data_IF_011136741005
#
_entry.id   IF_011136741005
#
_cell.length_a   1.000
_cell.length_b   1.000
_cell.length_c   1.000
_cell.angle_alpha   90.00
_cell.angle_beta   90.00
_cell.angle_gamma   90.00
#
_symmetry.space_group_name_H-M   'P 1'
#
loop_
_entity.id
_entity.type
_entity.pdbx_description
1 polymer ?
#
# COMPACT_ATOMS: atom_id res chain seq x y z
N UNK A 1 27.78 -0.83 27.28
CA UNK A 1 27.91 -1.08 25.48
C UNK A 1 27.30 -2.57 25.32
N UNK A 2 27.53 -3.45 25.74
CA UNK A 2 27.15 -4.73 25.65
C UNK A 2 25.43 -4.90 26.16
N UNK A 3 24.97 -4.35 26.86
CA UNK A 3 23.64 -4.00 27.26
C UNK A 3 22.85 -3.77 25.97
N UNK A 4 23.56 -2.46 25.19
CA UNK A 4 22.99 -1.51 24.40
C UNK A 4 22.47 -1.99 22.84
N UNK A 5 23.82 -3.10 22.35
CA UNK A 5 24.15 -4.01 21.94
C UNK A 5 22.75 -4.92 21.75
N UNK A 6 22.55 -5.79 22.84
CA UNK A 6 21.25 -6.92 22.96
C UNK A 6 20.06 -5.74 22.55
N UNK A 7 19.50 -5.14 23.50
CA UNK A 7 18.36 -4.11 22.91
C UNK A 7 18.25 -3.90 21.70
N UNK A 8 19.39 -3.61 20.77
CA UNK A 8 19.45 -3.44 19.50
C UNK A 8 18.63 -4.47 18.38
N UNK A 9 19.77 -5.20 19.04
CA UNK A 9 19.63 -6.62 17.94
C UNK A 9 18.43 -7.55 18.32
N UNK A 10 17.68 -7.05 19.76
CA UNK A 10 16.18 -7.93 20.17
C UNK A 10 15.42 -7.40 19.13
N UNK A 11 15.13 -5.91 19.37
CA UNK A 11 14.16 -5.15 18.47
C UNK A 11 14.30 -5.23 16.66
N UNK A 12 15.74 -5.16 16.75
CA UNK A 12 16.01 -5.88 14.86
C UNK A 12 15.63 -6.95 14.54
N UNK A 13 16.03 -7.80 15.44
CA UNK A 13 15.09 -9.32 15.06
C UNK A 13 13.73 -9.47 15.05
N UNK A 14 13.01 -8.78 16.29
CA UNK A 14 11.49 -8.55 16.45
C UNK A 14 11.12 -8.07 15.36
N UNK A 15 11.66 -7.22 14.82
CA UNK A 15 11.14 -6.40 13.58
C UNK A 15 11.10 -6.99 12.50
N UNK A 16 12.44 -7.93 11.59
CA UNK A 16 12.55 -8.72 10.96
C UNK A 16 11.70 -10.03 11.04
N UNK A 17 11.46 -10.30 11.63
CA UNK A 17 10.35 -11.59 12.59
C UNK A 17 8.98 -11.08 12.00
N UNK A 18 8.63 -10.11 12.51
CA UNK A 18 7.10 -9.44 11.98
C UNK A 18 7.10 -9.58 10.67
N UNK A 19 8.27 -8.52 10.18
CA UNK A 19 8.05 -8.70 8.72
C UNK A 19 7.98 -9.66 7.71
N UNK A 20 9.02 -10.32 8.15
CA UNK A 20 9.23 -11.69 7.23
C UNK A 20 7.41 -12.78 7.24
N UNK A 21 6.97 -12.67 8.74
CA UNK A 21 5.83 -12.91 9.37
C UNK A 21 4.95 -12.31 8.28
N UNK A 22 4.84 -10.96 7.86
CA UNK A 22 4.07 -10.03 6.84
C UNK A 22 3.89 -10.31 5.79
N UNK A 23 4.79 -10.68 5.38
CA UNK A 23 5.40 -11.26 3.77
C UNK A 23 4.30 -12.68 4.03
N UNK A 24 4.82 -13.22 4.43
CA UNK A 24 4.01 -14.97 4.66
C UNK A 24 3.02 -14.81 4.40
N UNK A 25 2.34 -13.96 5.38
CA UNK A 25 0.21 -14.30 5.14
C UNK A 25 -0.08 -13.74 4.02
N UNK A 26 1.14 -12.18 2.94
CA UNK A 26 0.60 -11.72 2.19
C UNK A 26 1.01 -12.84 0.94
N UNK A 27 2.12 -14.10 1.03
CA UNK A 27 2.00 -14.82 -0.13
C UNK A 27 1.54 -16.27 -0.23
N UNK A 28 0.85 -16.31 1.50
CA UNK A 28 -0.48 -17.64 1.40
C UNK A 28 -1.58 -17.38 1.20
N UNK A 29 -1.71 -15.46 0.87
CA UNK A 29 -3.34 -15.30 0.31
C UNK A 29 -4.32 -15.65 1.69
N UNK A 30 -4.39 -15.45 1.89
CA UNK A 30 -5.34 -15.72 3.94
C UNK A 30 -6.50 -15.24 3.31
N UNK A 31 -5.90 -13.99 3.42
CA UNK A 31 -7.06 -12.47 2.81
C UNK A 31 -7.18 -12.17 1.36
N UNK A 32 -7.03 -13.49 0.32
CA UNK A 32 -7.67 -12.89 -1.17
C UNK A 32 -8.97 -12.63 -1.35
N UNK A 33 -10.23 -12.64 -0.64
CA UNK A 33 -11.46 -12.21 -0.74
C UNK A 33 -11.74 -10.54 -0.24
N UNK A 34 -10.52 -10.39 0.35
CA UNK A 34 -9.98 -8.55 0.11
C UNK A 34 -9.49 -8.53 -1.36
N UNK A 35 -10.34 -8.17 -2.03
CA UNK A 35 -9.94 -7.93 -3.39
C UNK A 35 -9.22 -6.67 -3.57
N UNK A 36 -9.51 -5.37 -3.05
CA UNK A 36 -8.58 -4.26 -3.08
C UNK A 36 -7.43 -4.96 -2.27
N UNK A 37 -5.90 -4.49 -2.87
CA UNK A 37 -5.25 -4.92 -3.03
C UNK A 37 -4.25 -4.12 -1.85
N UNK A 38 -5.06 -3.07 -1.56
CA UNK A 38 -4.46 -1.86 -0.64
C UNK A 38 -5.15 -2.02 0.86
N UNK A 39 -6.31 -2.33 0.81
CA UNK A 39 -7.39 -2.69 2.01
C UNK A 39 -6.49 -4.09 2.60
N UNK A 40 -6.25 -5.12 1.54
CA UNK A 40 -5.76 -6.29 2.23
C UNK A 40 -4.23 -6.04 2.47
N UNK A 41 -3.64 -5.42 2.40
CA UNK A 41 -1.91 -5.05 2.93
C UNK A 41 -2.41 -4.16 4.45
N UNK A 42 -3.56 -3.52 4.39
CA UNK A 42 -3.05 -2.79 5.85
C UNK A 42 -3.46 -3.45 6.43
N UNK A 43 -4.59 -4.77 6.49
CA UNK A 43 -5.24 -5.35 7.25
C UNK A 43 -4.35 -6.33 7.68
N UNK A 44 -3.59 -7.25 6.71
CA UNK A 44 -2.43 -7.94 7.10
C UNK A 44 -1.42 -7.33 7.84
N UNK A 45 -1.05 -5.65 7.64
CA UNK A 45 -0.28 -5.04 8.48
C UNK A 45 -0.19 -4.71 9.87
N UNK A 46 -2.12 -4.26 10.54
CA UNK A 46 -2.80 -4.39 11.68
C UNK A 46 -2.75 -5.71 12.07
N UNK A 47 -2.65 -6.80 11.67
CA UNK A 47 -2.69 -7.94 12.08
C UNK A 47 -1.52 -8.51 12.82
N UNK A 48 -0.45 -8.30 11.89
CA UNK A 48 1.19 -8.58 11.69
C UNK A 48 1.84 -7.70 13.14
N UNK A 49 1.61 -6.41 13.08
CA UNK A 49 1.60 -5.15 14.13
C UNK A 49 0.97 -5.62 15.67
N UNK A 50 -0.15 -5.90 15.74
CA UNK A 50 -1.07 -6.63 16.97
C UNK A 50 -0.19 -7.75 17.42
N UNK A 51 0.12 -8.58 16.67
CA UNK A 51 1.29 -9.91 16.94
C UNK A 51 2.31 -9.39 17.46
N UNK A 52 2.95 -8.70 17.18
CA UNK A 52 4.57 -8.03 17.32
C UNK A 52 4.57 -7.59 18.80
N UNK A 53 3.43 -6.38 18.72
CA UNK A 53 2.56 -5.88 19.89
C UNK A 53 2.46 -6.84 21.17
N UNK A 54 1.75 -8.02 21.01
CA UNK A 54 1.43 -8.72 21.89
C UNK A 54 2.39 -9.69 22.42
N UNK A 55 3.23 -9.75 21.36
CA UNK A 55 4.32 -11.11 21.55
C UNK A 55 5.61 -10.07 22.21
N UNK A 56 5.80 -9.04 22.22
CA UNK A 56 6.73 -8.26 22.85
C UNK A 56 5.98 -8.10 24.41
N UNK A 57 4.90 -7.85 24.73
CA UNK A 57 3.94 -7.76 25.73
C UNK A 57 4.33 -9.23 26.56
N UNK A 58 4.23 -10.23 26.10
CA UNK A 58 3.84 -11.35 26.66
C UNK A 58 5.80 -11.96 27.01
N UNK A 59 6.72 -11.44 26.30
CA UNK A 59 7.84 -11.39 26.58
C UNK A 59 8.54 -10.69 28.14
N UNK A 60 7.74 -9.31 27.94
CA UNK A 60 8.20 -8.53 28.95
C UNK A 60 7.81 -8.85 30.21
N UNK A 61 6.73 -9.44 30.23
CA UNK A 61 6.17 -10.41 31.77
C UNK A 61 6.64 -11.58 32.04
N UNK A 62 7.11 -12.62 31.23
CA UNK A 62 7.67 -13.33 31.54
C UNK A 62 9.51 -13.66 31.76
N UNK A 63 9.70 -12.53 31.23
CA UNK A 63 11.06 -12.37 31.27
C UNK A 63 11.19 -10.85 31.98
N UNK A 64 11.45 -11.12 32.86
CA UNK A 64 11.48 -9.94 33.61
C UNK A 64 13.14 -9.10 33.98
N UNK A 65 13.89 -9.62 33.44
CA UNK A 65 15.08 -9.34 33.55
C UNK A 65 15.45 -8.71 31.79
N UNK A 66 14.89 -8.83 31.17
CA UNK A 66 14.29 -7.86 29.84
C UNK A 66 15.17 -6.59 29.87
N UNK A 67 16.09 -5.93 28.80
CA UNK A 67 17.07 -4.44 29.11
C UNK A 67 15.64 -3.77 28.36
N UNK A 68 14.63 -4.10 28.04
CA UNK A 68 13.39 -2.88 26.97
C UNK A 68 12.31 -2.82 28.40
N UNK A 69 11.97 -2.53 27.98
CA UNK A 69 10.41 -1.20 28.80
C UNK A 69 9.40 -1.44 28.41
N UNK A 70 7.88 -0.68 28.22
CA UNK A 70 6.79 -0.94 27.89
C UNK A 70 7.07 0.23 26.56
N UNK A 71 7.48 1.02 27.26
CA UNK A 71 7.93 2.63 25.83
C UNK A 71 8.37 2.02 24.84
N UNK A 72 9.43 1.39 24.57
CA UNK A 72 10.01 0.38 23.86
C UNK A 72 9.45 -0.27 22.92
N UNK A 73 8.51 -1.26 23.75
CA UNK A 73 7.42 -2.07 22.67
C UNK A 73 6.50 -1.29 21.74
N UNK A 74 5.87 -0.02 22.46
CA UNK A 74 5.00 0.97 22.06
C UNK A 74 5.79 1.39 20.90
N UNK A 75 7.54 1.90 21.10
CA UNK A 75 8.13 2.46 20.00
C UNK A 75 8.41 1.43 18.82
N UNK A 76 8.58 0.29 19.29
CA UNK A 76 8.95 -1.16 18.38
C UNK A 76 7.32 -1.61 17.44
N UNK A 77 6.28 -1.28 17.57
CA UNK A 77 5.21 -1.54 17.20
C UNK A 77 4.50 -0.16 16.07
N UNK A 78 5.26 1.37 16.58
CA UNK A 78 4.86 2.19 15.76
C UNK A 78 5.64 2.21 14.87
N UNK A 79 7.35 1.80 14.99
CA UNK A 79 8.11 1.96 14.27
C UNK A 79 7.98 0.98 12.86
N UNK A 80 7.53 0.10 13.41
CA UNK A 80 6.72 -1.50 12.61
C UNK A 80 6.11 -0.93 11.46
N UNK A 81 4.82 -0.49 12.25
CA UNK A 81 3.80 -0.06 11.83
C UNK A 81 3.87 1.49 10.68
N UNK A 82 4.99 2.36 10.94
CA UNK A 82 5.20 3.45 9.99
C UNK A 82 6.24 3.24 8.97
N UNK A 83 7.21 2.23 9.39
CA UNK A 83 7.93 1.89 8.02
C UNK A 83 7.08 1.34 6.79
N UNK A 84 6.68 -0.10 7.32
CA UNK A 84 5.69 -0.87 6.55
C UNK A 84 4.73 -0.03 6.09
N UNK A 85 3.49 0.84 6.77
CA UNK A 85 3.11 1.88 5.84
C UNK A 85 3.37 2.83 4.85
N UNK A 86 4.67 3.45 5.10
CA UNK A 86 5.43 4.08 3.92
C UNK A 86 5.95 3.02 2.94
N UNK A 87 6.92 2.09 3.16
CA UNK A 87 6.84 1.17 2.32
C UNK A 87 5.66 0.89 1.37
N UNK A 88 4.97 0.29 1.79
CA UNK A 88 3.21 0.19 1.28
C UNK A 88 2.88 1.22 0.60
N UNK A 89 2.78 2.67 0.81
CA UNK A 89 2.44 3.69 0.24
C UNK A 89 3.65 4.07 -1.18
N UNK A 90 4.38 4.44 -0.61
CA UNK A 90 5.53 4.65 -1.51
C UNK A 90 6.02 3.73 -2.97
N UNK A 91 5.87 2.35 -2.07
CA UNK A 91 6.49 1.63 -3.27
C UNK A 91 5.75 0.40 -3.72
N UNK A 92 4.93 -0.03 -3.17
CA UNK A 92 4.33 -1.18 -3.73
C UNK A 92 3.10 -0.85 -4.28
N UNK A 93 2.43 0.17 -3.56
CA UNK A 93 1.07 1.22 -4.46
C UNK A 93 1.91 1.70 -5.43
N UNK A 94 2.67 1.99 -5.95
CA UNK A 94 3.42 2.65 -6.92
C UNK A 94 3.46 1.40 -7.92
N UNK A 95 4.01 0.69 -7.62
CA UNK A 95 4.44 -0.94 -8.80
C UNK A 95 3.10 -0.84 -9.15
N UNK A 96 1.98 -1.49 -8.33
CA UNK A 96 0.95 -1.89 -8.83
C UNK A 96 -0.03 -0.94 -9.81
N UNK A 97 0.58 0.55 -9.64
CA UNK A 97 -0.25 1.38 -10.44
C UNK A 97 0.60 2.44 -11.64
N UNK A 98 1.66 2.61 -11.38
CA UNK A 98 1.91 3.37 -12.17
C UNK A 98 2.69 2.82 -13.89
N UNK A 99 1.80 3.93 -14.36
CA UNK A 99 2.79 3.72 -15.98
C UNK A 99 4.08 3.98 -16.17
N UNK A 100 5.21 4.77 -15.37
CA UNK A 100 5.94 4.79 -15.41
C UNK A 100 6.67 3.71 -15.08
N UNK A 101 6.30 3.01 -13.70
CA UNK A 101 6.94 1.97 -13.57
C UNK A 101 6.92 0.39 -14.88
N UNK A 102 5.97 0.50 -15.54
CA UNK A 102 5.29 -0.41 -16.48
C UNK A 102 6.19 -0.17 -17.57
N UNK A 103 6.18 1.59 -18.31
CA UNK A 103 6.89 1.54 -19.40
C UNK A 103 8.41 1.16 -19.26
N UNK A 104 9.44 1.38 -18.10
CA UNK A 104 10.65 1.39 -17.78
C UNK A 104 10.86 -0.38 -17.76
N UNK A 105 10.11 -0.93 -17.09
CA UNK A 105 10.06 -2.32 -16.97
C UNK A 105 10.10 -3.14 -18.58
N UNK A 106 9.11 -2.70 -19.17
CA UNK A 106 8.55 -2.93 -20.35
C UNK A 106 10.04 -2.64 -21.57
N UNK A 107 10.50 -1.34 -21.16
CA UNK A 107 11.43 -1.10 -22.11
C UNK A 107 13.16 -1.60 -21.89
N UNK A 108 13.01 -2.90 -20.47
CA UNK A 108 13.91 -3.21 -19.61
C UNK A 108 14.65 -4.55 -20.42
N UNK A 109 12.77 -5.46 -21.19
CA UNK A 109 13.25 -6.29 -21.41
C UNK A 109 13.43 -6.45 -22.83
N UNK A 110 12.38 -5.21 -23.63
CA UNK A 110 12.62 -5.11 -24.74
C UNK A 110 14.35 -4.40 -25.17
N UNK A 111 14.94 -5.45 -26.13
CA UNK A 111 16.59 -4.61 -26.63
C UNK A 111 16.28 -4.02 -27.57
N UNK A 112 15.29 -2.73 -27.75
CA UNK A 112 15.36 -2.37 -29.26
C UNK A 112 15.02 -0.49 -28.22
N UNK A 113 14.62 0.55 -29.24
CA UNK A 113 14.43 1.73 -29.10
C UNK A 113 12.65 1.71 -29.65
N UNK A 114 12.00 2.87 -28.64
CA UNK A 114 11.07 2.82 -29.16
C UNK A 114 10.44 4.25 -29.29
N UNK A 115 9.96 4.65 -30.70
CA UNK A 115 9.51 6.14 -30.79
C UNK A 115 8.35 6.53 -29.80
N UNK A 116 7.97 7.35 -29.20
CA UNK A 116 6.69 8.14 -28.20
C UNK A 116 5.60 7.47 -29.28
N UNK A 117 5.02 7.44 -30.08
CA UNK A 117 3.98 6.82 -30.77
C UNK A 117 4.03 5.40 -30.81
N UNK A 118 4.80 4.18 -30.72
CA UNK A 118 4.95 3.04 -30.64
C UNK A 118 4.64 3.26 -28.71
N UNK A 119 5.12 3.35 -28.00
CA UNK A 119 5.18 3.62 -26.58
C UNK A 119 3.91 4.10 -26.11
N UNK A 120 3.05 4.62 -27.23
CA UNK A 120 1.61 5.05 -26.83
C UNK A 120 0.69 3.87 -27.27
N UNK A 121 0.68 3.51 -28.22
CA UNK A 121 0.73 2.06 -28.84
C UNK A 121 0.29 0.73 -27.65
N UNK A 122 1.56 0.40 -27.03
CA UNK A 122 1.92 -0.36 -26.20
C UNK A 122 1.28 -0.07 -24.94
N UNK A 123 1.20 1.42 -24.58
CA UNK A 123 0.11 1.48 -23.41
C UNK A 123 -1.12 1.72 -23.31
N UNK A 124 -1.65 1.70 -24.68
CA UNK A 124 -3.34 1.37 -24.76
C UNK A 124 -3.22 -0.12 -24.76
N UNK A 125 -2.81 -0.91 -25.86
CA UNK A 125 -2.83 -2.12 -26.77
C UNK A 125 -2.24 -3.57 -24.84
N UNK A 126 -1.28 -2.89 -24.15
CA UNK A 126 -0.74 -4.08 -23.38
C UNK A 126 -1.22 -3.14 -21.78
N UNK A 127 -0.85 -1.89 -21.50
CA UNK A 127 -1.64 -1.97 -20.28
C UNK A 127 -2.60 -1.33 -19.60
N UNK A 128 -3.95 -0.73 -20.55
CA UNK A 128 -4.84 -0.02 -20.50
C UNK A 128 -6.13 -1.61 -21.11
N UNK A 129 -5.41 -2.13 -22.18
CA UNK A 129 -6.43 -3.56 -22.57
C UNK A 129 -5.75 -4.83 -22.50
N UNK A 130 -4.67 -5.37 -22.20
CA UNK A 130 -4.47 -6.79 -22.23
C UNK A 130 -4.52 -6.96 -20.94
N UNK A 131 -3.37 -6.06 -19.43
CA UNK A 131 -4.12 -5.89 -18.29
C UNK A 131 -4.83 -5.08 -17.69
N UNK A 132 -5.96 -5.10 -18.30
CA UNK A 132 -7.39 -4.05 -17.89
C UNK A 132 -7.04 -3.42 -16.59
N UNK A 133 -6.29 -2.71 -16.58
CA UNK A 133 -5.83 -1.25 -16.04
C UNK A 133 -6.67 -0.40 -15.60
N UNK A 134 -7.87 -0.28 -16.59
CA UNK A 134 -8.89 0.81 -16.22
C UNK A 134 -9.69 0.03 -15.89
N UNK A 135 -10.33 -1.16 -16.15
CA UNK A 135 -11.18 -1.60 -16.13
C UNK A 135 -11.35 -2.40 -14.02
N UNK A 136 -10.24 -2.76 -13.59
CA UNK A 136 -9.84 -2.90 -12.52
C UNK A 136 -9.41 -1.38 -11.26
N UNK A 137 -9.63 -0.75 -11.70
CA UNK A 137 -10.09 0.61 -11.31
C UNK A 137 -11.04 1.14 -11.11
N UNK A 138 -12.29 0.92 -12.05
CA UNK A 138 -13.44 1.13 -11.86
C UNK A 138 -14.13 0.08 -10.88
N UNK A 139 -13.58 -1.11 -11.03
CA UNK A 139 -14.22 -1.88 -10.27
C UNK A 139 -13.81 -1.97 -8.61
N UNK A 140 -12.54 -1.02 -8.65
CA UNK A 140 -12.49 -0.75 -7.08
C UNK A 140 -13.06 0.11 -6.74
N UNK A 141 -13.56 1.04 -7.83
CA UNK A 141 -14.55 2.58 -7.30
C UNK A 141 -15.75 1.67 -6.75
N UNK A 142 -16.63 0.84 -7.28
CA UNK A 142 -17.44 0.12 -7.06
C UNK A 142 -17.77 -0.77 -5.78
N UNK A 143 -16.46 -1.18 -5.79
CA UNK A 143 -16.69 -2.16 -4.45
C UNK A 143 -16.49 -1.05 -3.00
N UNK A 144 -15.71 -0.15 -3.02
CA UNK A 144 -15.30 0.47 -2.58
C UNK A 144 -16.72 1.75 -2.08
N UNK A 145 -17.66 1.20 -3.00
CA UNK A 145 -18.88 2.04 -2.79
C UNK A 145 -18.80 3.89 -3.07
N UNK A 146 -17.97 3.87 -3.72
CA UNK A 146 -17.81 5.35 -4.44
C UNK A 146 -18.48 5.79 -5.81
N UNK A 147 -18.62 4.27 -6.64
CA UNK A 147 -19.81 5.19 -7.91
C UNK A 147 -20.78 3.82 -7.88
N UNK A 148 -21.93 3.60 -8.43
CA UNK A 148 -22.58 3.16 -8.49
C UNK A 148 -23.42 2.75 -10.23
N UNK A 149 -23.06 1.91 -10.69
CA UNK A 149 -24.03 1.77 -12.16
C UNK A 149 -25.57 2.30 -12.07
N UNK A 150 -25.89 2.81 -12.93
CA UNK A 150 -27.00 3.29 -13.10
C UNK A 150 -27.59 3.79 -14.53
N UNK A 151 -28.88 3.34 -14.97
CA UNK A 151 -29.54 3.70 -16.11
C UNK A 151 -28.22 3.12 -17.51
N UNK A 152 -27.25 2.07 -17.12
CA UNK A 152 -26.71 1.66 -18.23
C UNK A 152 -25.27 2.39 -18.05
N UNK A 153 -25.10 3.67 -17.17
CA UNK A 153 -23.71 4.24 -17.14
C UNK A 153 -23.22 4.01 -15.27
N UNK A 154 -22.19 5.35 -15.23
CA UNK A 154 -22.05 5.06 -13.40
C UNK A 154 -22.19 6.65 -13.32
N UNK A 155 -22.59 6.47 -12.12
CA UNK A 155 -22.71 8.10 -11.31
C UNK A 155 -22.06 7.63 -10.06
N UNK A 156 -21.13 8.93 -9.26
CA UNK A 156 -21.04 8.97 -7.82
C UNK A 156 -22.16 9.06 -6.35
N UNK A 157 -21.66 7.74 -5.83
CA UNK A 157 -22.38 7.83 -5.00
C UNK A 157 -22.38 9.20 -3.94
N UNK A 158 -23.37 9.77 -2.40
CA UNK A 158 -22.89 10.44 -1.52
C UNK A 158 -21.68 10.32 -0.95
N UNK A 159 -20.99 9.32 -0.26
CA UNK A 159 -19.74 8.49 0.08
C UNK A 159 -18.31 9.00 -1.34
N UNK A 160 -18.69 8.79 -2.27
CA UNK A 160 -17.87 9.26 -3.79
C UNK A 160 -17.86 10.43 -3.60
N UNK A 161 -19.23 11.21 -3.65
CA UNK A 161 -18.72 13.24 -3.40
C UNK A 161 -18.18 13.86 -2.47
N UNK A 162 -18.18 13.12 -1.35
CA UNK A 162 -17.32 13.20 0.02
C UNK A 162 -16.03 12.99 0.30
N UNK A 163 -15.41 11.85 -0.81
CA UNK A 163 -14.05 11.65 -1.39
C UNK A 163 -13.62 12.49 -2.31
N UNK A 164 -14.24 12.72 -3.09
CA UNK A 164 -13.71 13.82 -4.40
C UNK A 164 -13.69 15.26 -3.77
N UNK A 165 -14.44 15.49 -2.55
CA UNK A 165 -14.54 16.57 -2.11
C UNK A 165 -12.97 17.21 -0.88
N UNK A 166 -12.48 15.83 0.14
CA UNK A 166 -11.59 15.70 0.45
C UNK A 166 -10.08 15.82 -0.48
N UNK A 167 -10.87 15.08 -1.69
CA UNK A 167 -9.31 15.21 -2.28
C UNK A 167 -8.93 16.60 -3.30
N UNK A 168 -10.23 17.24 -3.72
CA UNK A 168 -10.24 18.40 -3.59
C UNK A 168 -9.39 19.42 -2.84
N UNK A 169 -9.60 19.07 -1.30
CA UNK A 169 -9.40 19.89 -0.39
C UNK A 169 -7.77 19.90 0.05
N UNK A 170 -7.67 18.03 -0.03
CA UNK A 170 -5.87 17.87 -0.08
C UNK A 170 -5.36 18.74 -1.36
N UNK A 171 -6.26 18.44 -2.55
CA UNK A 171 -5.09 18.75 -3.74
C UNK A 171 -4.68 20.30 -4.25
N UNK A 172 -5.62 20.98 -3.00
CA UNK A 172 -5.32 22.71 -2.87
C UNK A 172 -4.31 22.86 -2.09
N UNK A 173 -4.42 21.94 -0.68
CA UNK A 173 -3.57 22.29 -0.02
C UNK A 173 -2.08 22.06 -0.57
N UNK A 174 -1.40 20.91 -1.21
CA UNK A 174 -0.56 20.67 -1.23
C UNK A 174 -0.23 20.76 -2.97
N UNK A 175 -1.04 21.51 -3.46
CA UNK A 175 -0.69 22.23 -4.77
C UNK A 175 -0.59 21.20 -5.67
N UNK A 176 -1.37 20.33 -6.04
CA UNK A 176 -1.33 19.11 -6.93
C UNK A 176 -2.08 19.85 -8.16
N UNK A 177 -1.45 19.41 -9.19
CA UNK A 177 -1.77 19.98 -10.85
C UNK A 177 -3.69 19.75 -10.48
N UNK A 178 -4.26 20.99 -11.34
CA UNK A 178 -5.54 20.85 -10.87
C UNK A 178 -6.36 20.34 -11.52
N UNK A 179 -5.92 19.52 -13.23
CA UNK A 179 -6.41 18.74 -13.62
C UNK A 179 -6.65 17.20 -13.17
N UNK A 180 -6.13 16.56 -12.22
CA UNK A 180 -6.40 15.88 -11.33
C UNK A 180 -7.54 15.67 -10.76
N UNK A 181 -8.13 17.22 -10.20
CA UNK A 181 -9.08 17.54 -8.82
C UNK A 181 -10.32 18.42 -9.81
N UNK A 182 -10.19 19.16 -11.27
CA UNK A 182 -11.17 19.78 -11.82
C UNK A 182 -10.62 19.48 -13.63
N UNK A 183 -11.02 18.18 -13.99
CA UNK A 183 -10.85 17.57 -15.11
C UNK A 183 -11.36 18.59 -16.01
N UNK A 184 -12.41 19.40 -16.09
CA UNK A 184 -13.05 19.81 -16.84
C UNK A 184 -13.46 21.62 -17.12
N UNK A 185 -12.20 22.23 -16.43
CA UNK A 185 -12.30 23.55 -16.08
C UNK A 185 -10.40 23.64 -16.89
#
# INVERSE_FOLDING_TARGET
MKKIFEFFVFHAAAFVLAWLFYIVILQIGIFDFIKVYFYKTIVILIITGMILLITELILKHYWKKATFDYKDIILSFVVFMSINMVWLSTIVVSLDRSLSVFVLSYLAEENRSYSEEELNEVFQTIFIEKYEMLDRRFWEQLESGNIEEEGGGYKLTDRGEGLVDIFKAVGKIYKVDDRFINPNQ
#
